data_IF_236088207938
#
_entry.id   IF_236088207938
#
_cell.length_a   1.000
_cell.length_b   1.000
_cell.length_c   1.000
_cell.angle_alpha   90.00
_cell.angle_beta   90.00
_cell.angle_gamma   90.00
#
_symmetry.space_group_name_H-M   'P 1'
#
loop_
_entity.id
_entity.type
_entity.pdbx_description
1 polymer ?
#
# COMPACT_ATOMS: atom_id res chain seq x y z
N UNK A 1 3.26 12.62 10.88
CA UNK A 1 3.01 11.29 10.28
C UNK A 1 1.96 11.53 8.92
N UNK A 2 2.10 10.68 8.01
CA UNK A 2 1.59 10.15 6.97
C UNK A 2 0.15 9.42 7.12
N UNK A 3 -1.12 10.00 6.58
CA UNK A 3 -2.08 8.52 6.10
C UNK A 3 -2.39 8.66 4.79
N UNK A 4 -2.01 7.75 4.66
CA UNK A 4 -2.65 7.27 3.07
C UNK A 4 -3.65 6.26 2.83
N UNK A 5 -4.54 6.79 2.34
CA UNK A 5 -6.12 5.67 1.98
C UNK A 5 -5.48 4.59 1.00
N UNK A 6 -6.61 3.42 1.47
CA UNK A 6 -6.10 2.17 0.66
C UNK A 6 -7.53 1.80 -0.18
N UNK A 7 -7.11 1.79 -1.16
CA UNK A 7 -8.41 1.46 -2.65
C UNK A 7 -7.88 0.20 -3.14
N UNK A 8 -8.63 -0.53 -2.64
CA UNK A 8 -8.92 -1.83 -3.93
C UNK A 8 -10.03 -1.88 -4.66
N UNK A 9 -9.32 -2.25 -6.04
CA UNK A 9 -10.09 -2.00 -7.37
C UNK A 9 -10.48 -3.76 -7.60
N UNK A 10 -11.43 -4.05 -7.78
CA UNK A 10 -11.86 -5.78 -8.67
C UNK A 10 -13.02 -5.45 -9.29
N UNK A 11 -13.15 -5.94 -10.79
CA UNK A 11 -13.96 -5.45 -11.94
C UNK A 11 -14.73 -4.18 -11.92
N UNK A 12 -13.31 -3.08 -11.59
CA UNK A 12 -13.70 -1.80 -11.79
C UNK A 12 -14.29 -1.08 -10.51
N UNK A 13 -15.15 -1.78 -9.71
CA UNK A 13 -15.60 -1.24 -8.54
C UNK A 13 -14.44 -1.14 -7.48
N UNK A 14 -14.41 0.04 -6.69
CA UNK A 14 -13.59 -0.62 -4.69
C UNK A 14 -14.70 -1.35 -4.48
N UNK A 15 -13.64 -2.46 -3.84
CA UNK A 15 -14.15 -3.44 -2.73
C UNK A 15 -13.38 -3.22 -1.91
N UNK A 16 -13.87 -4.33 -0.44
CA UNK A 16 -13.60 -3.84 0.84
C UNK A 16 -13.03 -5.85 0.91
N UNK A 17 -11.46 -6.28 1.17
CA UNK A 17 -11.08 -7.45 1.59
C UNK A 17 -11.30 -7.64 2.87
N UNK A 18 -11.35 -8.89 3.50
CA UNK A 18 -11.42 -9.21 5.01
C UNK A 18 -10.34 -10.45 4.87
N UNK A 19 -9.58 -10.35 5.97
CA UNK A 19 -8.15 -11.22 5.79
C UNK A 19 -7.49 -11.76 4.93
N UNK A 20 -7.05 -10.94 3.83
CA UNK A 20 -6.40 -11.47 2.92
C UNK A 20 -6.70 -12.43 1.75
N UNK A 21 -7.96 -12.82 1.76
CA UNK A 21 -8.93 -13.93 0.77
C UNK A 21 -9.20 -13.51 -0.24
N UNK A 22 -8.72 -13.03 -1.40
CA UNK A 22 -9.81 -12.71 -2.64
C UNK A 22 -10.95 -13.07 -2.95
N UNK A 23 -11.23 -13.93 -2.77
CA UNK A 23 -12.37 -14.53 -2.82
C UNK A 23 -13.44 -13.94 -1.16
N UNK A 24 -12.99 -12.98 -0.42
CA UNK A 24 -14.23 -13.03 0.45
C UNK A 24 -14.28 -11.41 -0.05
N UNK A 25 -13.33 -10.61 -1.02
CA UNK A 25 -13.59 -9.68 -1.55
C UNK A 25 -15.33 -9.18 -1.87
N UNK A 26 -15.42 -8.06 -1.35
CA UNK A 26 -17.16 -7.95 -1.84
C UNK A 26 -17.26 -5.72 -2.18
N UNK A 27 -18.09 -5.51 -2.51
CA UNK A 27 -18.20 -4.09 -3.03
C UNK A 27 -18.14 -3.52 -1.90
N UNK A 28 -17.07 -2.52 -1.37
CA UNK A 28 -16.86 -1.57 -0.65
C UNK A 28 -18.89 -1.19 0.44
N UNK A 29 -18.76 -1.07 1.56
CA UNK A 29 -19.65 -0.26 1.90
C UNK A 29 -19.15 0.83 2.78
N UNK A 30 -19.47 2.36 2.45
CA UNK A 30 -18.84 3.31 3.20
C UNK A 30 -19.95 3.76 4.14
N UNK A 31 -19.46 4.17 4.79
CA UNK A 31 -20.46 5.50 5.95
C UNK A 31 -19.86 6.69 5.94
N UNK A 32 -18.77 6.99 5.41
CA UNK A 32 -18.28 8.41 5.23
C UNK A 32 -18.93 8.93 3.67
N UNK A 33 -18.69 8.18 2.71
CA UNK A 33 -18.38 8.44 1.36
C UNK A 33 -19.55 7.99 0.70
N UNK A 34 -20.59 7.64 -0.17
CA UNK A 34 -21.62 7.63 -1.13
C UNK A 34 -21.42 6.90 -2.12
N UNK A 35 -20.42 7.50 -2.79
CA UNK A 35 -19.82 6.45 -4.25
C UNK A 35 -19.29 5.18 -4.25
N UNK A 36 -19.46 4.72 -5.71
CA UNK A 36 -19.14 3.12 -5.20
C UNK A 36 -18.03 3.38 -6.81
N UNK A 37 -17.88 4.15 -7.66
CA UNK A 37 -17.20 4.53 -8.33
C UNK A 37 -15.96 4.95 -8.01
N UNK A 38 -14.49 4.37 -8.47
CA UNK A 38 -13.05 4.51 -7.83
C UNK A 38 -12.89 5.85 -7.99
N UNK A 39 -12.88 6.40 -9.34
CA UNK A 39 -12.83 7.87 -9.25
C UNK A 39 -13.74 8.78 -8.29
N UNK A 40 -15.04 8.74 -8.62
CA UNK A 40 -15.60 9.50 -7.28
C UNK A 40 -15.46 9.24 -6.16
N UNK A 41 -15.42 7.94 -5.49
CA UNK A 41 -15.09 7.41 -4.35
C UNK A 41 -13.95 8.31 -3.84
N UNK A 42 -12.48 8.19 -4.63
CA UNK A 42 -11.17 9.01 -4.25
C UNK A 42 -11.74 10.04 -4.33
N UNK A 43 -12.21 11.27 -5.50
CA UNK A 43 -12.70 12.72 -5.10
C UNK A 43 -13.30 12.83 -3.88
N UNK A 44 -14.36 11.74 -3.46
CA UNK A 44 -15.60 12.63 -2.20
C UNK A 44 -14.45 12.41 -1.08
N UNK A 45 -13.82 10.86 -1.12
CA UNK A 45 -13.16 10.88 0.08
C UNK A 45 -11.99 12.38 0.51
N UNK A 46 -11.53 12.80 -0.59
CA UNK A 46 -10.45 13.95 -0.60
C UNK A 46 -11.30 14.97 -0.19
N UNK A 47 -12.18 15.24 -0.27
CA UNK A 47 -13.22 16.35 0.07
C UNK A 47 -13.35 15.74 1.33
N UNK A 48 -13.89 14.94 1.89
CA UNK A 48 -14.39 14.77 3.15
C UNK A 48 -13.62 14.51 4.20
N UNK A 49 -12.35 13.74 3.94
CA UNK A 49 -11.25 13.37 4.86
C UNK A 49 -10.48 14.04 4.22
N UNK A 50 -10.15 14.96 4.06
CA UNK A 50 -8.92 16.00 3.52
C UNK A 50 -7.87 15.41 3.05
N UNK A 51 -7.59 14.20 2.39
CA UNK A 51 -6.79 13.06 1.90
C UNK A 51 -6.31 13.59 0.70
N UNK A 52 -4.97 13.22 0.05
CA UNK A 52 -4.48 13.80 -1.16
C UNK A 52 -3.69 12.38 -1.12
N UNK A 53 -3.50 11.10 -0.62
CA UNK A 53 -2.75 10.66 -0.99
C UNK A 53 -3.31 8.91 -1.21
N UNK A 54 -3.47 7.77 -1.80
CA UNK A 54 -4.22 6.90 -2.02
C UNK A 54 -3.08 5.79 -2.59
N UNK A 55 -3.08 4.79 -1.80
CA UNK A 55 -2.67 3.75 -2.05
C UNK A 55 -3.88 2.93 -2.84
N UNK A 56 -3.35 2.38 -3.90
CA UNK A 56 -4.08 1.96 -4.96
C UNK A 56 -3.82 0.46 -5.44
N UNK A 57 -4.52 -0.47 -4.97
CA UNK A 57 -4.20 -1.48 -5.28
C UNK A 57 -4.89 -2.46 -6.68
N UNK A 58 -4.56 -2.03 -8.03
CA UNK A 58 -5.45 -2.43 -9.03
C UNK A 58 -5.91 -3.77 -8.98
N UNK A 59 -6.69 -4.84 -8.60
CA UNK A 59 -6.86 -6.66 -8.83
C UNK A 59 -7.09 -6.78 -9.98
N UNK A 60 -7.63 -6.08 -10.70
CA UNK A 60 -7.86 -5.93 -11.87
C UNK A 60 -6.54 -6.65 -12.86
N UNK A 61 -5.67 -5.39 -12.68
CA UNK A 61 -4.57 -5.36 -13.51
C UNK A 61 -3.49 -6.80 -12.50
N UNK A 62 -3.63 -6.63 -11.17
CA UNK A 62 -2.77 -7.64 -10.90
C UNK A 62 -2.75 -9.14 -11.63
N UNK A 63 -4.01 -9.87 -11.20
CA UNK A 63 -5.05 -10.57 -11.70
C UNK A 63 -4.88 -10.72 -13.14
N UNK A 64 -5.13 -9.87 -13.99
CA UNK A 64 -5.27 -10.26 -15.69
C UNK A 64 -4.43 -9.76 -16.27
N UNK A 65 -3.73 -8.56 -16.13
CA UNK A 65 -2.30 -7.79 -16.72
C UNK A 65 -3.37 -6.82 -17.27
N UNK A 66 -4.55 -6.67 -16.83
CA UNK A 66 -5.23 -5.70 -17.62
C UNK A 66 -5.66 -4.03 -17.04
N UNK A 67 -4.58 -3.02 -16.85
CA UNK A 67 -4.45 -1.76 -16.35
C UNK A 67 -5.68 -0.83 -16.37
N UNK A 68 -6.23 0.05 -15.39
CA UNK A 68 -6.98 0.85 -15.39
C UNK A 68 -6.51 2.27 -15.78
N UNK A 69 -5.63 2.28 -16.93
CA UNK A 69 -4.92 3.63 -17.48
C UNK A 69 -5.77 4.80 -17.44
N UNK A 70 -6.97 4.73 -17.79
CA UNK A 70 -8.19 5.90 -17.83
C UNK A 70 -8.49 6.45 -16.64
N UNK A 71 -8.47 5.79 -15.72
CA UNK A 71 -8.82 6.10 -14.05
C UNK A 71 -7.17 6.92 -13.28
N UNK A 72 -6.10 5.83 -13.40
CA UNK A 72 -4.89 6.74 -13.02
C UNK A 72 -4.93 8.19 -13.83
N UNK A 73 -4.59 7.69 -15.41
CA UNK A 73 -4.80 9.30 -15.32
C UNK A 73 -5.80 10.38 -15.59
N UNK A 74 -6.66 10.25 -15.28
CA UNK A 74 -7.74 10.94 -14.65
C UNK A 74 -7.16 11.28 -13.20
N UNK A 75 -7.29 10.36 -12.25
CA UNK A 75 -6.64 10.70 -10.67
C UNK A 75 -5.52 11.77 -10.75
N UNK A 76 -4.62 11.42 -11.90
CA UNK A 76 -2.99 12.02 -11.86
C UNK A 76 -3.36 13.85 -12.20
N UNK A 77 -4.55 13.86 -12.91
CA UNK A 77 -4.95 14.98 -13.68
C UNK A 77 -5.75 16.13 -12.62
N UNK A 78 -6.20 15.38 -11.93
CA UNK A 78 -6.80 16.09 -10.19
C UNK A 78 -5.96 16.16 -9.49
N UNK A 79 -4.47 15.92 -9.60
CA UNK A 79 -3.35 16.33 -8.39
C UNK A 79 -3.24 15.53 -7.13
N UNK A 80 -4.07 14.00 -7.51
CA UNK A 80 -4.28 12.86 -6.53
C UNK A 80 -2.67 12.62 -6.56
N UNK A 81 -2.14 11.98 -5.27
CA UNK A 81 -0.78 11.14 -5.15
C UNK A 81 -1.25 9.74 -5.14
N UNK A 82 -1.02 9.27 -6.39
CA UNK A 82 -1.46 7.87 -6.44
C UNK A 82 -0.12 6.98 -6.10
N UNK A 83 0.07 5.94 -5.06
CA UNK A 83 0.74 4.81 -4.58
C UNK A 83 -0.23 3.47 -5.70
N UNK A 84 0.76 3.37 -6.77
CA UNK A 84 0.04 1.91 -7.64
C UNK A 84 0.50 1.06 -7.42
N UNK A 85 -0.32 -0.07 -7.33
CA UNK A 85 0.02 -1.03 -7.48
C UNK A 85 -0.68 -2.05 -8.55
N UNK A 86 -0.18 -2.38 -9.59
CA UNK A 86 -0.78 -2.83 -10.46
C UNK A 86 -0.17 -4.00 -11.06
N UNK A 87 0.25 -4.76 -10.26
CA UNK A 87 1.41 -6.20 -10.50
C UNK A 87 2.56 -6.03 -11.07
N UNK A 88 3.13 -4.84 -11.35
CA UNK A 88 4.52 -5.06 -11.98
C UNK A 88 5.65 -5.90 -11.49
N UNK A 89 5.94 -6.75 -12.45
CA UNK A 89 6.76 -7.37 -12.55
C UNK A 89 8.00 -7.38 -12.69
N UNK A 90 8.67 -6.45 -13.43
CA UNK A 90 9.77 -5.76 -13.58
C UNK A 90 9.66 -4.64 -14.24
N UNK A 91 11.16 -4.18 -14.56
CA UNK A 91 11.13 -2.81 -14.85
C UNK A 91 10.34 -1.74 -16.35
N UNK A 92 10.07 -3.25 -17.17
CA UNK A 92 9.26 -2.52 -18.09
C UNK A 92 7.56 -2.26 -17.81
N UNK A 93 7.07 -3.31 -17.21
CA UNK A 93 6.05 -2.74 -16.16
C UNK A 93 5.68 -1.74 -15.10
N UNK A 94 7.19 -1.21 -14.62
CA UNK A 94 7.29 0.14 -13.66
C UNK A 94 7.73 1.47 -14.55
N UNK A 95 8.13 0.92 -16.15
CA UNK A 95 8.60 2.12 -16.86
C UNK A 95 6.91 2.22 -17.32
N UNK A 96 6.03 1.76 -17.62
CA UNK A 96 4.82 2.20 -17.97
C UNK A 96 3.97 2.99 -17.09
N UNK A 97 3.87 2.64 -16.11
CA UNK A 97 3.50 3.55 -14.56
C UNK A 97 4.25 5.21 -14.35
N UNK A 98 5.49 4.79 -14.75
CA UNK A 98 6.22 5.97 -15.05
C UNK A 98 5.77 6.78 -15.57
N UNK A 99 5.37 5.98 -17.25
CA UNK A 99 5.06 7.20 -18.29
C UNK A 99 3.51 7.85 -18.01
N UNK A 100 2.43 7.51 -17.22
CA UNK A 100 1.83 8.39 -16.79
C UNK A 100 1.17 8.56 -15.51
N UNK A 101 2.51 8.87 -15.20
CA UNK A 101 3.34 10.13 -14.08
C UNK A 101 2.59 9.63 -12.89
N UNK A 102 2.25 8.76 -12.54
CA UNK A 102 1.98 8.43 -10.79
C UNK A 102 2.76 8.67 -10.05
N UNK A 103 1.96 9.52 -8.84
CA UNK A 103 3.27 9.81 -7.54
C UNK A 103 4.80 8.50 -7.47
N UNK A 104 3.90 7.67 -7.43
CA UNK A 104 4.97 6.32 -6.83
C UNK A 104 4.07 5.25 -7.23
N UNK A 105 5.16 4.21 -7.50
CA UNK A 105 5.01 3.16 -8.22
C UNK A 105 5.55 1.69 -7.79
N UNK A 106 4.25 0.42 -7.11
CA UNK A 106 4.50 -0.34 -6.41
C UNK A 106 4.90 -1.46 -7.18
N UNK A 107 5.96 -2.01 -6.89
CA UNK A 107 6.85 -2.78 -6.93
C UNK A 107 6.21 -4.48 -5.41
N UNK A 108 5.39 -5.34 -5.73
CA UNK A 108 4.54 -6.10 -4.73
C UNK A 108 5.03 -7.18 -4.73
N UNK A 109 5.91 -7.70 -3.62
CA UNK A 109 6.31 -9.32 -3.03
C UNK A 109 5.28 -10.17 -4.15
N UNK A 110 4.48 -10.21 -4.05
CA UNK A 110 3.42 -11.08 -4.79
C UNK A 110 3.76 -11.38 -6.08
N UNK A 111 4.39 -10.40 -7.03
CA UNK A 111 4.01 -10.09 -8.09
C UNK A 111 5.71 -10.02 -8.94
N UNK A 112 6.66 -9.38 -8.16
CA UNK A 112 8.12 -8.93 -8.75
C UNK A 112 8.78 -10.47 -9.23
N UNK A 113 9.50 -10.63 -10.23
CA UNK A 113 10.09 -11.20 -10.59
C UNK A 113 11.34 -12.30 -9.64
N UNK A 114 11.67 -11.14 -9.17
CA UNK A 114 13.01 -11.58 -8.56
C UNK A 114 13.92 -10.38 -7.68
N UNK A 115 14.92 -10.44 -6.82
CA UNK A 115 15.02 -9.01 -5.76
C UNK A 115 15.97 -8.32 -6.63
N UNK A 116 16.57 -9.07 -7.81
CA UNK A 116 18.29 -8.92 -8.83
C UNK A 116 16.47 -7.39 -9.83
N UNK A 117 15.52 -7.68 -10.19
CA UNK A 117 14.78 -6.96 -10.88
C UNK A 117 14.82 -5.96 -10.12
N UNK A 118 14.30 -6.03 -9.32
CA UNK A 118 13.75 -4.98 -7.45
C UNK A 118 14.74 -4.00 -7.65
N UNK A 119 16.34 -4.48 -7.38
CA UNK A 119 17.78 -3.74 -7.70
C UNK A 119 17.67 -3.01 -8.98
N UNK A 120 17.22 -3.49 -9.66
CA UNK A 120 17.77 -2.54 -10.90
C UNK A 120 16.32 -2.04 -11.11
N UNK A 121 15.49 -2.14 -10.61
CA UNK A 121 14.09 -0.65 -10.64
C UNK A 121 14.63 -0.02 -9.66
N UNK A 122 15.02 -0.04 -8.75
CA UNK A 122 15.63 1.04 -7.66
C UNK A 122 16.47 1.67 -7.88
N UNK A 123 17.72 1.60 -8.76
CA UNK A 123 18.73 2.04 -9.27
C UNK A 123 17.83 2.96 -10.59
N UNK A 124 17.49 2.03 -11.18
CA UNK A 124 16.35 3.29 -12.28
C UNK A 124 14.93 4.46 -11.80
N UNK A 125 14.86 4.28 -10.78
CA UNK A 125 13.48 5.05 -10.46
C UNK A 125 13.71 5.31 -9.10
N UNK A 126 14.61 5.07 -8.63
CA UNK A 126 14.47 5.72 -7.15
C UNK A 126 13.51 5.89 -6.20
N UNK A 127 13.26 7.15 -5.54
CA UNK A 127 12.09 7.77 -4.82
C UNK A 127 10.65 7.26 -5.45
N UNK A 128 10.83 6.81 -6.29
CA UNK A 128 9.41 6.95 -7.22
C UNK A 128 9.05 5.44 -6.93
N UNK A 129 9.74 5.02 -6.89
CA UNK A 129 10.08 3.58 -6.30
C UNK A 129 8.92 2.84 -4.91
N UNK A 130 8.19 2.00 -4.55
CA UNK A 130 8.13 1.62 -3.47
C UNK A 130 7.90 0.01 -3.43
N UNK A 131 8.49 -0.98 -2.13
CA UNK A 131 8.92 -1.96 -2.62
C UNK A 131 7.37 -3.01 -1.44
N UNK A 132 6.49 -3.45 -1.49
CA UNK A 132 5.24 -4.22 -0.84
C UNK A 132 6.37 -5.32 -0.41
N UNK A 133 6.68 -5.04 0.85
CA UNK A 133 6.28 -6.36 1.44
C UNK A 133 4.78 -7.13 1.99
N UNK A 134 4.67 -8.10 1.11
CA UNK A 134 2.94 -8.67 1.23
C UNK A 134 3.05 -9.72 1.91
N UNK A 135 3.07 -9.59 3.19
CA UNK A 135 2.42 -11.04 3.88
C UNK A 135 1.36 -11.65 4.52
N UNK A 136 1.04 -12.68 4.60
CA UNK A 136 -0.14 -13.15 5.06
C UNK A 136 0.26 -14.56 6.29
N UNK A 137 -0.52 -13.64 7.48
CA UNK A 137 -0.21 -14.28 8.44
C UNK A 137 1.38 -14.62 9.26
N UNK A 138 2.34 -13.49 8.96
CA UNK A 138 3.45 -12.80 9.17
C UNK A 138 4.45 -13.80 8.16
N UNK A 139 4.28 -14.39 7.19
CA UNK A 139 4.90 -15.44 6.20
C UNK A 139 4.90 -14.63 4.81
N UNK A 140 5.75 -14.63 4.44
CA UNK A 140 5.81 -13.99 3.21
C UNK A 140 4.88 -13.98 1.96
N UNK A 141 4.04 -13.20 1.23
CA UNK A 141 2.83 -13.57 0.44
C UNK A 141 3.63 -13.43 -1.36
N UNK A 142 3.86 -14.60 -2.11
CA UNK A 142 3.99 -14.96 -3.09
C UNK A 142 4.25 -15.89 -3.65
N UNK A 143 4.51 -16.27 -5.25
CA UNK A 143 4.48 -17.53 -5.51
C UNK A 143 5.99 -18.45 -5.67
N UNK A 144 7.19 -17.64 -5.76
CA UNK A 144 8.34 -17.26 -6.24
C UNK A 144 8.74 -18.62 -4.67
N UNK A 145 9.34 -19.67 -5.11
CA UNK A 145 9.64 -20.89 -4.25
C UNK A 145 10.72 -19.93 -3.70
N UNK A 146 11.33 -19.72 -4.02
CA UNK A 146 12.98 -19.11 -3.41
C UNK A 146 12.48 -18.14 -2.30
N UNK A 147 11.89 -17.15 -2.49
CA UNK A 147 11.14 -16.25 -1.62
C UNK A 147 10.03 -16.71 -0.13
N UNK A 148 9.46 -17.66 -0.72
CA UNK A 148 9.07 -18.48 0.31
C UNK A 148 9.61 -19.28 1.34
N UNK A 149 10.86 -19.65 1.07
CA UNK A 149 11.59 -20.11 2.04
C UNK A 149 12.52 -18.99 2.86
N UNK A 150 11.90 -17.73 2.55
CA UNK A 150 12.69 -17.17 3.10
C UNK A 150 12.09 -16.70 4.70
N UNK A 151 12.41 -15.72 5.40
CA UNK A 151 11.49 -14.57 6.57
C UNK A 151 11.56 -13.61 5.92
N UNK A 152 9.71 -12.80 5.98
CA UNK A 152 9.87 -11.58 5.54
C UNK A 152 11.43 -10.56 6.24
N UNK A 153 11.75 -10.70 7.12
CA UNK A 153 12.64 -9.89 7.69
C UNK A 153 13.75 -10.09 6.76
N UNK A 154 14.35 -11.35 6.04
CA UNK A 154 14.91 -11.58 5.10
C UNK A 154 14.98 -10.63 3.93
N UNK A 155 13.88 -11.12 3.98
CA UNK A 155 13.58 -10.51 2.53
C UNK A 155 13.48 -9.11 2.31
N UNK A 156 13.07 -8.42 3.45
CA UNK A 156 13.21 -7.10 3.70
C UNK A 156 14.89 -6.43 3.91
N UNK A 157 15.91 -7.00 4.24
CA UNK A 157 16.59 -6.18 4.38
C UNK A 157 17.73 -6.85 3.05
N UNK A 158 17.22 -8.22 2.21
CA UNK A 158 18.13 -8.06 0.61
C UNK A 158 17.46 -6.39 0.02
N UNK A 159 15.85 -6.51 0.16
CA UNK A 159 15.10 -5.45 -0.75
C UNK A 159 16.09 -3.68 -0.64
N UNK A 160 16.05 -3.55 1.20
CA UNK A 160 17.27 -2.35 1.54
C UNK A 160 18.43 -2.30 1.10
N UNK A 161 18.82 -3.51 0.87
CA UNK A 161 20.19 -4.13 0.13
C UNK A 161 20.49 -3.50 -1.23
N UNK A 162 19.70 -3.95 -2.19
CA UNK A 162 19.27 -3.67 -3.22
C UNK A 162 19.01 -2.00 -3.71
N UNK A 163 18.95 -1.65 -2.98
CA UNK A 163 18.52 0.51 -3.14
C UNK A 163 17.69 0.38 -2.98
N UNK A 164 16.51 -0.10 -2.39
CA UNK A 164 14.89 0.18 -2.02
C UNK A 164 15.11 1.59 -0.75
N UNK A 165 14.31 2.73 -1.03
CA UNK A 165 14.27 3.78 -0.13
C UNK A 165 12.44 3.92 0.27
N UNK A 166 11.77 3.09 -0.22
CA UNK A 166 10.70 3.32 0.24
C UNK A 166 10.00 2.04 0.55
N UNK A 167 10.00 1.63 1.87
CA UNK A 167 9.03 0.03 1.89
C UNK A 167 7.93 0.38 2.29
N UNK A 168 6.33 -0.63 1.94
CA UNK A 168 5.93 -1.06 2.53
C UNK A 168 5.43 -2.10 2.98
N UNK A 169 5.36 -2.17 4.46
CA UNK A 169 5.08 -3.47 4.94
C UNK A 169 3.67 -3.85 5.70
N UNK A 170 3.01 -4.89 4.69
CA UNK A 170 1.72 -5.27 4.97
C UNK A 170 1.31 -6.53 5.30
N UNK A 171 1.03 -6.80 6.32
CA UNK A 171 0.19 -8.36 6.40
C UNK A 171 -1.45 -8.45 6.12
N UNK A 172 -1.24 -8.86 4.68
CA UNK A 172 -2.77 -9.27 4.28
C UNK A 172 -3.58 -10.12 5.32
N UNK A 173 -3.34 -10.71 6.29
CA UNK A 173 -4.36 -11.74 7.07
C UNK A 173 -5.23 -10.46 8.10
N UNK A 174 -4.31 -9.15 8.26
CA UNK A 174 -4.84 -8.27 8.80
C UNK A 174 -6.02 -7.14 8.17
N UNK A 175 -5.71 -7.51 7.28
CA UNK A 175 -6.78 -6.15 6.19
C UNK A 175 -8.18 -6.41 6.48
N UNK A 176 -8.56 -5.10 6.85
CA UNK A 176 -10.36 -5.13 7.26
C UNK A 176 -10.64 -6.14 8.83
N UNK A 177 -9.57 -6.30 9.28
CA UNK A 177 -10.09 -6.86 10.66
C UNK A 177 -10.00 -6.14 12.02
N UNK A 178 -9.32 -4.27 12.01
CA UNK A 178 -9.15 -3.62 12.79
C UNK A 178 -8.61 -4.30 14.88
N UNK A 179 -7.88 -5.03 14.35
CA UNK A 179 -7.55 -5.57 15.38
C UNK A 179 -5.83 -5.08 15.74
N UNK A 180 -5.50 -4.42 15.61
CA UNK A 180 -4.28 -3.56 15.38
C UNK A 180 -3.05 -4.49 14.66
N UNK A 181 -2.18 -3.46 14.09
CA UNK A 181 -1.15 -3.67 13.18
C UNK A 181 -0.17 -4.92 13.87
N UNK A 182 0.04 -5.96 13.26
CA UNK A 182 1.45 -7.00 13.31
C UNK A 182 2.88 -6.52 13.28
N UNK A 183 2.52 -5.22 12.41
CA UNK A 183 4.11 -5.28 11.31
C UNK A 183 4.90 -4.22 12.54
N UNK A 184 4.80 -4.07 13.77
CA UNK A 184 5.62 -3.17 14.57
C UNK A 184 7.01 -3.89 14.34
N UNK A 185 7.22 -5.01 14.65
CA UNK A 185 8.63 -5.39 14.89
C UNK A 185 9.24 -5.39 13.87
N UNK A 186 8.97 -5.63 12.45
CA UNK A 186 9.42 -5.45 11.26
C UNK A 186 9.51 -3.67 11.03
N UNK A 187 8.66 -3.04 11.38
CA UNK A 187 8.96 -1.69 10.98
C UNK A 187 10.40 -1.40 11.85
N UNK A 188 10.22 -1.70 13.37
CA UNK A 188 11.39 -0.97 14.48
C UNK A 188 12.88 -1.69 13.37
N UNK A 189 13.28 -3.22 12.97
CA UNK A 189 14.12 -4.07 12.29
C UNK A 189 14.49 -2.76 11.00
N UNK A 190 13.64 -2.42 10.31
CA UNK A 190 13.52 -1.72 8.66
C UNK A 190 14.29 0.04 9.09
N UNK A 191 13.78 0.42 10.63
CA UNK A 191 14.56 1.45 10.72
C UNK A 191 16.10 1.45 11.65
N UNK A 192 16.16 0.39 12.68
CA UNK A 192 17.35 0.10 12.69
C UNK A 192 18.29 -0.35 11.41
N UNK A 193 17.97 -0.74 10.52
CA UNK A 193 18.91 -1.17 9.26
C UNK A 193 18.89 0.03 8.91
N UNK A 194 18.33 1.43 8.35
CA UNK A 194 18.59 2.47 7.96
C UNK A 194 17.48 3.73 8.47
N UNK A 195 18.24 4.51 9.06
CA UNK A 195 17.40 5.66 9.18
C UNK A 195 16.81 6.68 7.84
N UNK A 196 17.20 7.17 7.16
CA UNK A 196 16.64 7.53 5.75
C UNK A 196 15.68 6.72 4.98
N UNK A 197 15.92 5.59 5.20
CA UNK A 197 14.14 4.75 4.77
C UNK A 197 13.05 5.35 4.83
N UNK A 198 12.04 4.96 4.03
CA UNK A 198 10.87 5.64 4.00
C UNK A 198 9.80 4.20 4.45
N UNK A 199 9.67 4.42 5.50
CA UNK A 199 8.56 3.15 5.98
C UNK A 199 6.95 3.31 6.29
N UNK A 200 6.16 2.68 4.93
CA UNK A 200 4.63 2.28 5.36
C UNK A 200 4.08 1.61 5.59
N UNK A 201 3.36 1.32 6.65
CA UNK A 201 2.77 0.33 7.19
C UNK A 201 1.49 0.01 7.58
N UNK A 202 1.08 -1.63 6.92
CA UNK A 202 -0.75 -1.42 6.75
C UNK A 202 -0.88 -2.95 7.37
N UNK A 203 -2.23 -3.21 7.54
CA UNK A 203 -3.03 -3.97 8.00
C UNK A 203 -3.09 -4.39 9.11
N UNK A 204 -4.88 -3.66 9.54
CA UNK A 204 -5.27 -3.86 10.52
C UNK A 204 -5.38 -2.72 11.76
N UNK A 205 -4.85 -1.89 10.87
CA UNK A 205 -5.37 -0.19 11.57
C UNK A 205 -6.67 0.46 12.13
N UNK A 206 -6.91 0.02 13.40
CA UNK A 206 -8.19 0.63 13.62
C UNK A 206 -8.45 1.54 14.83
N UNK A 207 -7.00 1.99 15.08
CA UNK A 207 -7.20 3.05 16.26
C UNK A 207 -6.12 3.67 16.44
N UNK A 208 -6.53 4.80 16.49
CA UNK A 208 -5.29 6.28 16.74
C UNK A 208 -3.87 5.62 17.56
N UNK A 209 -4.30 4.41 18.51
CA UNK A 209 -3.23 3.68 19.39
C UNK A 209 -2.47 2.79 18.39
N UNK A 210 -2.77 2.97 17.51
CA UNK A 210 -1.87 1.65 16.62
C UNK A 210 -0.95 2.30 15.97
N UNK A 211 -1.56 3.40 15.31
CA UNK A 211 -1.14 5.08 14.71
C UNK A 211 0.45 5.20 15.85
N UNK A 212 0.33 5.50 17.22
CA UNK A 212 1.00 5.67 17.76
C UNK A 212 2.18 4.36 18.37
N UNK A 213 1.68 3.33 18.06
CA UNK A 213 2.60 2.14 18.27
C UNK A 213 3.52 2.32 16.77
N UNK A 214 2.91 2.16 15.69
CA UNK A 214 3.69 1.99 14.60
C UNK A 214 4.79 3.36 14.34
N UNK A 215 3.95 4.97 14.61
CA UNK A 215 5.29 5.93 14.85
C UNK A 215 6.73 5.27 15.67
N UNK A 216 6.26 4.91 16.89
CA UNK A 216 7.31 4.51 17.85
C UNK A 216 7.88 3.73 17.53
N UNK A 217 7.63 2.68 16.26
CA UNK A 217 8.76 1.61 16.09
C UNK A 217 9.31 2.55 14.55
N UNK A 218 9.07 3.62 14.49
CA UNK A 218 9.63 4.33 13.08
C UNK A 218 9.30 4.51 11.76
N UNK A 219 7.58 4.16 11.41
CA UNK A 219 7.22 4.43 10.43
C UNK A 219 7.27 5.65 10.29
N UNK A 220 6.54 5.66 8.77
CA UNK A 220 6.69 7.49 8.26
C UNK A 220 5.24 7.65 7.94
N UNK A 221 4.87 6.49 7.65
CA UNK A 221 3.32 6.60 6.98
C UNK A 221 2.48 5.59 7.52
N UNK A 222 1.34 5.69 7.62
CA UNK A 222 0.13 4.62 7.73
C UNK A 222 -0.35 4.39 7.26
N UNK A 223 -1.32 3.23 5.75
CA UNK A 223 -1.72 2.96 4.97
C UNK A 223 -3.17 2.28 5.27
N UNK A 224 -4.19 2.68 5.27
CA UNK A 224 -5.84 2.59 6.59
C UNK A 224 -6.65 3.04 5.27
N UNK A 225 -7.86 1.99 5.44
CA UNK A 225 -8.56 0.96 4.84
C UNK A 225 -9.44 1.54 5.46
N UNK A 226 -10.37 0.18 6.00
CA UNK A 226 -11.32 0.31 7.01
C UNK A 226 -12.02 0.98 7.89
N UNK A 227 -10.93 1.70 8.68
CA UNK A 227 -11.07 2.67 9.56
C UNK A 227 -11.49 3.88 8.99
N UNK A 228 -10.74 4.35 7.64
CA UNK A 228 -11.97 5.46 7.20
C UNK A 228 -13.52 5.60 6.91
N UNK A 229 -13.73 4.13 6.58
CA UNK A 229 -14.70 4.31 5.35
C UNK A 229 -15.81 3.72 7.06
N UNK A 230 -15.24 3.56 8.18
CA UNK A 230 -16.58 3.50 9.54
C UNK A 230 -16.48 4.36 10.16
N UNK A 231 -15.55 5.45 9.69
CA UNK A 231 -16.05 6.73 10.22
C UNK A 231 -15.05 6.84 11.85
N UNK A 232 -14.47 5.92 11.89
CA UNK A 232 -13.03 5.53 13.16
C UNK A 232 -11.84 6.61 12.89
N UNK A 233 -11.69 6.60 11.27
CA UNK A 233 -10.37 7.58 10.78
C UNK A 233 -11.11 9.72 10.03
N UNK A 234 -12.22 10.09 10.92
CA UNK A 234 -11.96 10.82 10.75
C UNK A 234 -11.60 12.14 10.32
N UNK A 235 -11.78 13.35 9.45
CA UNK A 235 -10.82 14.27 9.46
C UNK A 235 -10.26 15.02 10.91
N UNK A 236 -10.79 14.89 11.72
CA UNK A 236 -9.93 15.51 12.66
C UNK A 236 -9.10 14.16 13.33
N UNK A 237 -9.54 13.06 13.42
CA UNK A 237 -7.90 12.12 13.65
C UNK A 237 -7.13 12.13 12.14
N UNK A 238 -7.36 12.06 11.47
CA UNK A 238 -6.36 12.42 10.33
C UNK A 238 -5.51 13.55 10.84
N UNK A 239 -5.77 14.89 11.16
CA UNK A 239 -5.32 16.00 11.22
C UNK A 239 -4.46 15.56 12.45
N UNK A 240 -4.68 15.06 13.86
CA UNK A 240 -4.11 14.56 14.86
C UNK A 240 -2.57 13.61 14.55
N UNK A 241 -3.20 12.59 13.44
CA UNK A 241 -1.62 11.68 12.85
C UNK A 241 -0.83 12.86 12.12
N UNK A 242 -1.69 13.55 11.74
CA UNK A 242 -0.63 14.71 10.70
C UNK A 242 0.39 15.74 11.64
N UNK A 243 -0.24 16.13 12.30
CA UNK A 243 0.72 16.44 13.71
C UNK A 243 1.88 15.64 14.72
N UNK A 244 1.67 14.36 14.26
CA UNK A 244 2.95 13.37 14.98
C UNK A 244 4.08 13.49 14.52
#
# INVERSE_FOLDING_TARGET
MRVIAAIDILNGRVVAGLSGGRESYKPLISKVVSATNPFELIMEMREVLGLNEFYIADLDAILTGKKNEHLYSSLVKEGVHIYLDAGSKNCADLQCLMNMNVFKMVAGLETIESIEELKTASKRFGSRLVFSLDMKDGLPFTTREELLLKSPQSIMMEAINAGVDHLFILDLAKVGTGKGASTDGLVAKARAQSEEIFIMAGGGIGSFQDVIGLKNSGANAVVVSRALHDGTFDRQVIKEVSSL
#
